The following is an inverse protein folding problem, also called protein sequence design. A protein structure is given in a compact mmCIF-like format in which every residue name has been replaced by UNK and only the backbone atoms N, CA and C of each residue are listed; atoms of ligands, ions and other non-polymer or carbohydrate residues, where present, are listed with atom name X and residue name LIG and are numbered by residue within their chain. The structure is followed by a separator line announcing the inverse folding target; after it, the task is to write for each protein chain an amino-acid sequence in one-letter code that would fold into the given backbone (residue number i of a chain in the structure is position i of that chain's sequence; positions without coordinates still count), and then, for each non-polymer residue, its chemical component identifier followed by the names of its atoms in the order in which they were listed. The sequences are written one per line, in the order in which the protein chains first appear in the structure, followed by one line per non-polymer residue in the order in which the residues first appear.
data_IF_215628520997
#
_entry.id   IF_215628520997
#
_cell.length_a   1.000
_cell.length_b   1.000
_cell.length_c   1.000
_cell.angle_alpha   90.00
_cell.angle_beta   90.00
_cell.angle_gamma   90.00
#
_symmetry.space_group_name_H-M   'P 1'
#
loop_
_entity.id
_entity.type
_entity.pdbx_description
1 polymer ?
#
# COMPACT_ATOMS: atom_id res chain seq x y z
N UNK A 1 12.61 26.54 59.24
CA UNK A 1 13.53 25.74 58.14
C UNK A 1 12.21 25.45 57.17
N UNK A 2 11.51 26.03 56.69
CA UNK A 2 9.98 25.14 55.85
C UNK A 2 10.13 25.66 54.82
N UNK A 3 10.37 27.06 54.18
CA UNK A 3 10.25 27.43 53.01
C UNK A 3 11.12 26.97 51.81
N UNK A 4 12.16 26.37 52.35
CA UNK A 4 13.64 26.16 50.80
C UNK A 4 13.31 24.87 50.41
N UNK A 5 12.76 23.73 51.45
CA UNK A 5 12.04 22.62 50.58
C UNK A 5 11.13 22.78 49.99
N UNK A 6 10.26 23.95 50.01
CA UNK A 6 8.95 23.74 49.53
C UNK A 6 9.34 24.33 48.11
N UNK A 7 9.94 25.42 47.73
CA UNK A 7 10.78 25.93 46.39
C UNK A 7 11.73 24.42 45.64
N UNK A 8 12.03 23.70 45.93
CA UNK A 8 13.04 22.63 45.59
C UNK A 8 11.53 21.49 45.03
N UNK A 9 11.15 21.64 46.09
CA UNK A 9 9.64 20.38 45.70
C UNK A 9 8.97 20.98 44.03
N UNK A 10 8.83 22.46 44.28
CA UNK A 10 8.05 22.98 43.39
C UNK A 10 9.02 23.07 41.98
N UNK A 11 10.27 23.30 41.50
CA UNK A 11 11.16 23.17 40.53
C UNK A 11 10.97 22.17 39.70
N UNK A 12 10.86 20.89 40.50
CA UNK A 12 11.09 19.66 40.38
C UNK A 12 10.05 19.00 39.15
N UNK A 13 8.58 19.89 39.64
CA UNK A 13 7.51 19.17 38.82
C UNK A 13 7.02 20.29 37.73
N UNK A 14 8.09 21.28 37.52
CA UNK A 14 7.91 22.14 36.67
C UNK A 14 9.06 21.33 35.55
N UNK A 15 10.24 20.55 35.94
CA UNK A 15 11.65 19.80 35.15
C UNK A 15 10.28 18.66 34.85
N UNK A 16 10.00 18.01 35.66
CA UNK A 16 9.01 16.67 34.78
C UNK A 16 7.73 16.81 34.06
N UNK A 17 7.30 18.12 34.20
CA UNK A 17 6.26 18.40 33.38
C UNK A 17 6.98 18.58 31.86
N UNK A 18 8.00 19.60 31.60
CA UNK A 18 8.04 20.03 30.76
C UNK A 18 8.93 18.62 29.57
N UNK A 19 10.03 17.83 30.05
CA UNK A 19 10.26 17.01 29.80
C UNK A 19 9.11 15.73 29.35
N UNK A 20 8.19 15.63 29.83
CA UNK A 20 6.96 15.17 29.20
C UNK A 20 6.63 16.11 28.02
N UNK A 21 6.16 16.70 28.30
CA UNK A 21 6.04 17.53 26.80
C UNK A 21 6.48 17.48 25.74
N UNK A 22 7.95 17.83 25.68
CA UNK A 22 9.31 17.72 24.91
C UNK A 22 9.33 15.57 23.91
N UNK A 23 8.69 14.94 25.05
CA UNK A 23 8.75 13.37 24.83
C UNK A 23 7.57 13.73 23.57
N UNK A 24 5.99 13.80 24.43
CA UNK A 24 4.65 13.73 23.59
C UNK A 24 4.86 14.34 21.78
N UNK A 25 5.86 15.68 22.02
CA UNK A 25 6.15 16.62 20.95
C UNK A 25 7.12 15.36 19.70
N UNK A 26 8.71 15.16 20.46
CA UNK A 26 8.99 14.36 19.28
C UNK A 26 8.18 12.76 18.70
N UNK A 27 7.67 12.15 19.90
CA UNK A 27 6.55 11.10 19.28
C UNK A 27 5.76 11.57 18.00
N UNK A 28 4.86 13.01 18.56
CA UNK A 28 4.23 13.44 17.25
C UNK A 28 4.93 13.36 15.98
N UNK A 29 6.01 14.31 15.86
CA UNK A 29 6.95 14.63 15.11
C UNK A 29 7.34 13.27 14.14
N UNK A 30 8.03 12.13 14.66
CA UNK A 30 8.11 11.10 14.60
C UNK A 30 7.05 10.14 13.81
N UNK A 31 5.54 10.64 13.85
CA UNK A 31 4.38 9.82 13.49
C UNK A 31 4.17 10.87 12.05
N UNK A 32 4.57 12.08 12.23
CA UNK A 32 4.18 12.92 11.20
C UNK A 32 4.74 12.72 9.94
N UNK A 33 6.31 12.61 10.20
CA UNK A 33 7.35 12.61 9.32
C UNK A 33 6.77 10.78 8.31
N UNK A 34 6.94 10.12 9.25
CA UNK A 34 6.51 8.64 8.88
C UNK A 34 5.46 8.76 7.91
N UNK A 35 4.26 9.59 8.49
CA UNK A 35 3.19 9.70 7.57
C UNK A 35 3.29 10.38 6.38
N UNK A 36 4.58 11.27 6.20
CA UNK A 36 4.73 12.15 4.91
C UNK A 36 5.08 11.26 3.83
N UNK A 37 6.20 10.41 4.84
CA UNK A 37 7.23 9.57 3.44
C UNK A 37 6.47 8.09 3.07
N UNK A 38 5.65 7.92 3.49
CA UNK A 38 4.71 6.42 3.85
C UNK A 38 2.98 6.92 2.68
N UNK A 39 2.98 8.52 3.02
CA UNK A 39 1.33 9.11 1.96
C UNK A 39 1.91 9.06 0.58
N UNK A 40 2.56 9.76 0.35
CA UNK A 40 3.87 9.89 -0.78
C UNK A 40 3.89 8.96 -1.62
N UNK A 41 4.67 8.52 -1.06
CA UNK A 41 5.54 6.80 -1.67
C UNK A 41 4.01 5.69 -1.81
N UNK A 42 3.11 5.79 -0.85
CA UNK A 42 2.14 4.93 -0.96
C UNK A 42 1.18 5.94 -2.32
N UNK A 43 0.98 6.82 -2.44
CA UNK A 43 0.14 7.50 -3.53
C UNK A 43 0.77 6.71 -4.69
N UNK A 44 1.80 7.51 -5.03
CA UNK A 44 3.02 7.07 -5.90
C UNK A 44 2.64 5.09 -6.35
N UNK A 45 2.73 4.71 -5.74
CA UNK A 45 2.55 3.19 -5.40
C UNK A 45 1.51 2.87 -6.35
N UNK A 46 0.29 3.36 -6.06
CA UNK A 46 -1.00 2.98 -6.40
C UNK A 46 -0.97 3.86 -7.15
N UNK A 47 -0.88 4.63 -8.12
CA UNK A 47 -0.90 5.40 -9.12
C UNK A 47 -0.28 4.53 -10.35
N UNK A 48 0.88 4.07 -9.83
CA UNK A 48 2.05 3.27 -10.94
C UNK A 48 0.79 1.65 -11.15
N UNK A 49 0.69 1.14 -9.84
CA UNK A 49 0.16 -0.15 -10.34
C UNK A 49 -1.60 -0.28 -10.66
N UNK A 50 -2.15 1.10 -10.54
CA UNK A 50 -3.34 1.17 -11.47
C UNK A 50 -2.90 1.16 -13.21
N UNK A 51 -2.11 2.32 -13.34
CA UNK A 51 -1.74 2.36 -14.67
C UNK A 51 -0.97 0.87 -14.91
N UNK A 52 -0.24 0.31 -14.46
CA UNK A 52 0.28 -1.25 -14.84
C UNK A 52 -0.92 -1.79 -15.27
N UNK A 53 -2.16 -2.21 -14.05
CA UNK A 53 -2.85 -2.98 -13.81
C UNK A 53 -3.84 -2.68 -15.33
N UNK A 54 -4.41 -1.29 -15.68
CA UNK A 54 -4.82 -1.18 -16.87
C UNK A 54 -4.08 -1.54 -17.86
N UNK A 55 -2.83 -1.39 -17.89
CA UNK A 55 -1.91 -2.18 -19.27
C UNK A 55 -2.56 -3.62 -19.35
N UNK A 56 -2.35 -4.35 -18.32
CA UNK A 56 -2.30 -6.39 -18.29
C UNK A 56 -3.69 -6.15 -18.46
N UNK A 57 -4.70 -5.37 -18.28
CA UNK A 57 -6.16 -5.45 -18.74
C UNK A 57 -6.50 -5.36 -19.99
N UNK A 58 -5.74 -4.53 -20.67
CA UNK A 58 -5.80 -4.24 -21.91
C UNK A 58 -5.56 -5.49 -22.79
N UNK A 59 -4.19 -6.27 -22.29
CA UNK A 59 -3.73 -7.64 -22.92
C UNK A 59 -4.87 -8.24 -22.75
N UNK A 60 -4.95 -8.88 -21.45
CA UNK A 60 -5.84 -9.26 -21.18
C UNK A 60 -7.80 -9.52 -22.00
N UNK A 61 -7.77 -8.70 -22.25
CA UNK A 61 -9.03 -8.43 -23.53
C UNK A 61 -7.96 -9.03 -24.64
N UNK A 62 -7.23 -9.48 -25.29
CA UNK A 62 -7.06 -9.13 -26.24
C UNK A 62 -6.83 -11.28 -26.44
N UNK A 63 -6.64 -11.71 -24.92
CA UNK A 63 -6.45 -13.43 -25.17
C UNK A 63 -7.43 -14.03 -25.57
N UNK A 64 -6.98 -15.26 -26.67
CA UNK A 64 -8.22 -15.54 -27.53
C UNK A 64 -8.81 -16.65 -26.47
N UNK A 65 -8.54 -17.65 -25.69
CA UNK A 65 -8.96 -18.50 -24.61
C UNK A 65 -9.80 -17.65 -23.44
N UNK A 66 -11.29 -17.85 -23.67
CA UNK A 66 -12.13 -17.02 -22.52
C UNK A 66 -12.32 -17.78 -21.12
N UNK A 67 -11.75 -18.83 -20.87
CA UNK A 67 -11.50 -19.45 -19.45
C UNK A 67 -10.00 -18.59 -19.50
N UNK A 68 -9.23 -18.51 -19.18
CA UNK A 68 -8.10 -17.64 -19.22
C UNK A 68 -8.00 -16.45 -19.27
N UNK A 69 -8.62 -15.81 -20.26
CA UNK A 69 -9.05 -14.18 -20.12
C UNK A 69 -10.05 -13.94 -18.65
N UNK A 70 -10.80 -14.82 -18.52
CA UNK A 70 -12.01 -14.74 -17.35
C UNK A 70 -11.37 -14.80 -16.11
N UNK A 71 -10.99 -15.73 -15.81
CA UNK A 71 -9.88 -15.85 -14.86
C UNK A 71 -8.82 -14.76 -14.66
N UNK A 72 -7.85 -14.52 -15.51
CA UNK A 72 -7.10 -13.51 -15.45
C UNK A 72 -7.69 -11.99 -15.30
N UNK A 73 -8.58 -11.77 -15.53
CA UNK A 73 -9.55 -10.37 -15.67
C UNK A 73 -10.56 -10.33 -14.07
N UNK A 74 -10.31 -11.48 -13.68
CA UNK A 74 -10.98 -11.85 -11.84
C UNK A 74 -9.88 -11.14 -10.94
N UNK A 75 -8.87 -12.10 -11.08
CA UNK A 75 -7.62 -11.18 -11.06
C UNK A 75 -7.13 -10.32 -10.49
N UNK A 76 -7.22 -9.41 -11.72
CA UNK A 76 -7.05 -7.77 -11.85
C UNK A 76 -8.04 -6.93 -11.32
N UNK A 77 -9.51 -7.70 -11.22
CA UNK A 77 -10.54 -7.16 -10.37
C UNK A 77 -9.92 -7.19 -8.87
N UNK A 78 -9.64 -8.41 -8.84
CA UNK A 78 -9.40 -8.58 -7.17
C UNK A 78 -8.36 -7.56 -6.39
N UNK A 79 -6.99 -7.40 -7.38
CA UNK A 79 -6.02 -6.65 -6.94
C UNK A 79 -6.61 -4.90 -7.61
N UNK A 80 -7.46 -4.70 -8.43
CA UNK A 80 -8.06 -3.33 -7.78
C UNK A 80 -9.52 -2.72 -7.38
N UNK A 81 -9.78 -3.85 -7.06
CA UNK A 81 -10.75 -3.68 -5.40
C UNK A 81 -9.71 -3.65 -4.25
N UNK A 82 -9.02 -3.96 -4.39
CA UNK A 82 -8.12 -4.06 -2.71
C UNK A 82 -7.26 -2.60 -3.04
N UNK A 83 -6.94 -2.02 -3.83
CA UNK A 83 -6.26 -0.68 -4.42
C UNK A 83 -7.05 0.23 -4.32
N UNK A 84 -8.51 -0.09 -4.22
CA UNK A 84 -10.04 0.57 -3.89
C UNK A 84 -9.96 0.93 -2.89
N UNK A 85 -9.73 -0.07 -1.77
CA UNK A 85 -9.70 -0.15 -0.51
C UNK A 85 -8.58 1.11 0.45
N UNK A 86 -8.10 0.48 -0.33
CA UNK A 86 -6.59 1.25 0.28
C UNK A 86 -6.26 2.80 0.20
N UNK A 87 -7.22 3.71 -1.29
CA UNK A 87 -7.44 4.71 -1.33
C UNK A 87 -8.69 5.32 -0.46
N UNK A 88 -9.49 4.80 0.20
CA UNK A 88 -10.33 4.96 0.72
C UNK A 88 -9.90 5.00 2.05
N UNK A 89 -9.63 4.04 2.96
CA UNK A 89 -8.24 4.73 3.87
C UNK A 89 -7.85 5.53 4.14
N UNK A 90 -6.43 5.96 2.86
CA UNK A 90 -5.75 7.14 2.95
C UNK A 90 -6.60 8.33 3.02
N UNK A 91 -7.61 8.74 2.07
CA UNK A 91 -8.52 9.75 1.91
C UNK A 91 -9.17 10.00 3.23
N UNK A 92 -9.04 9.34 4.37
CA UNK A 92 -10.15 9.26 5.49
C UNK A 92 -8.59 9.66 6.46
N UNK A 93 -7.60 9.56 5.99
CA UNK A 93 -6.65 9.77 7.35
C UNK A 93 -6.03 8.33 7.85
N UNK A 94 -6.66 7.43 7.26
CA UNK A 94 -6.23 5.57 7.67
C UNK A 94 -5.18 5.40 7.25
N UNK A 95 -4.50 4.48 7.65
CA UNK A 95 -3.26 3.36 7.39
C UNK A 95 -4.33 2.59 6.47
N UNK A 96 -3.75 1.95 5.27
CA UNK A 96 -3.89 1.16 4.77
C UNK A 96 -4.10 -0.72 5.16
N UNK A 97 -5.02 -1.19 5.23
CA UNK A 97 -5.05 -2.26 6.20
C UNK A 97 -4.02 -3.77 5.68
N UNK A 98 -3.45 -4.46 6.01
CA UNK A 98 -2.95 -5.45 5.73
C UNK A 98 -3.33 -6.32 5.07
N UNK A 99 -4.71 -6.38 4.97
CA UNK A 99 -5.32 -7.07 4.27
C UNK A 99 -5.97 -6.93 3.00
N UNK A 100 -5.37 -5.10 3.17
CA UNK A 100 -6.23 -4.89 1.71
C UNK A 100 -4.81 -4.76 0.52
N UNK A 101 -3.41 -4.52 0.94
CA UNK A 101 -2.33 -4.80 0.70
C UNK A 101 -2.49 -6.69 0.28
N UNK A 102 -2.86 -7.23 1.15
CA UNK A 102 -2.31 -8.95 0.60
C UNK A 102 -3.32 -9.36 -0.76
N UNK A 103 -4.74 -8.52 -0.36
CA UNK A 103 -6.02 -8.42 -1.38
C UNK A 103 -4.90 -8.02 -2.70
N UNK A 104 -4.44 -7.25 -3.06
CA UNK A 104 -3.57 -6.65 -4.79
C UNK A 104 -2.54 -7.82 -4.52
N UNK A 105 -1.81 -8.24 -3.77
CA UNK A 105 -0.95 -9.51 -3.85
C UNK A 105 -1.56 -10.86 -4.38
N UNK A 106 -2.49 -11.30 -3.99
CA UNK A 106 -3.21 -12.17 -4.33
C UNK A 106 -4.10 -12.19 -5.85
N UNK A 107 -4.83 -10.93 -5.85
CA UNK A 107 -4.99 -10.62 -7.19
C UNK A 107 -4.03 -10.94 -8.63
N UNK A 108 -2.95 -10.29 -8.08
CA UNK A 108 -1.55 -10.42 -9.38
C UNK A 108 -1.39 -11.53 -9.66
N UNK A 109 -1.61 -12.43 -8.32
CA UNK A 109 -0.96 -13.81 -8.05
C UNK A 109 -1.59 -14.59 -9.09
N UNK A 110 -3.00 -14.78 -8.93
CA UNK A 110 -4.61 -15.24 -9.26
C UNK A 110 -4.21 -15.04 -11.00
N UNK A 111 -4.19 -13.54 -11.81
CA UNK A 111 -3.72 -13.63 -12.68
C UNK A 111 -2.35 -14.23 -13.74
N UNK A 112 -1.37 -13.72 -12.46
CA UNK A 112 -0.04 -14.88 -13.30
C UNK A 112 -0.46 -16.17 -13.31
N UNK A 113 -1.06 -16.87 -12.33
CA UNK A 113 -1.66 -18.08 -11.99
C UNK A 113 -2.08 -18.75 -13.49
N UNK A 114 -3.63 -17.99 -13.97
CA UNK A 114 -4.51 -18.24 -15.10
C UNK A 114 -3.22 -17.80 -16.07
N UNK A 115 -2.76 -16.81 -16.25
CA UNK A 115 -1.87 -16.58 -17.72
C UNK A 115 -1.09 -18.02 -17.69
N UNK A 116 -0.28 -18.39 -17.03
CA UNK A 116 0.25 -19.70 -16.96
C UNK A 116 -0.59 -20.87 -17.34
N UNK A 117 -1.62 -20.87 -16.93
CA UNK A 117 -2.65 -22.01 -17.70
C UNK A 117 -3.13 -21.79 -19.15
N UNK A 118 -2.80 -20.15 -19.60
CA UNK A 118 -3.16 -20.06 -20.92
C UNK A 118 -2.06 -21.00 -22.28
N UNK A 119 -2.46 -20.95 -23.16
CA UNK A 119 -1.80 -21.20 -24.52
C UNK A 119 -0.55 -20.08 -24.58
N UNK A 120 0.70 -20.55 -24.31
CA UNK A 120 1.87 -19.48 -24.17
C UNK A 120 2.50 -19.68 -25.45
N UNK A 121 1.50 -19.94 -26.91
CA UNK A 121 1.88 -19.13 -28.51
C UNK A 121 1.30 -17.86 -29.00
N UNK A 122 0.29 -18.00 -27.85
CA UNK A 122 -0.58 -16.45 -27.54
C UNK A 122 0.18 -15.29 -27.48
N UNK A 123 0.28 -14.62 -28.64
CA UNK A 123 1.00 -13.23 -28.56
C UNK A 123 0.44 -12.13 -27.40
N UNK A 124 -0.88 -12.41 -26.66
CA UNK A 124 -1.80 -11.76 -25.82
C UNK A 124 -1.62 -12.37 -24.95
N UNK A 125 -1.06 -13.64 -24.77
CA UNK A 125 -1.09 -14.07 -22.63
C UNK A 125 0.45 -13.57 -23.08
N UNK A 126 1.62 -13.86 -23.84
CA UNK A 126 2.57 -13.16 -23.82
C UNK A 126 2.93 -11.58 -22.98
N UNK A 127 2.08 -11.13 -23.69
CA UNK A 127 2.28 -9.75 -23.66
C UNK A 127 1.51 -9.17 -22.59
N UNK A 128 0.42 -9.86 -21.69
CA UNK A 128 -0.60 -10.03 -20.53
C UNK A 128 0.92 -10.25 -19.48
N UNK A 129 1.68 -11.41 -19.83
CA UNK A 129 2.27 -11.86 -18.73
C UNK A 129 3.94 -10.53 -18.32
N UNK A 130 4.10 -10.20 -19.88
CA UNK A 130 5.03 -8.90 -19.83
C UNK A 130 4.36 -7.64 -18.98
N UNK A 131 3.25 -7.47 -19.31
CA UNK A 131 2.46 -6.16 -18.51
C UNK A 131 2.04 -6.49 -16.99
N UNK A 132 2.01 -8.07 -16.71
CA UNK A 132 1.76 -8.01 -14.91
C UNK A 132 3.10 -8.06 -14.12
N UNK A 133 4.22 -8.62 -15.17
CA UNK A 133 5.34 -8.24 -14.05
C UNK A 133 5.96 -6.55 -13.76
N UNK A 134 5.52 -5.78 -14.83
CA UNK A 134 4.88 -4.62 -14.33
C UNK A 134 4.16 -4.09 -13.16
N UNK A 135 2.85 -4.99 -13.20
CA UNK A 135 1.63 -4.86 -11.98
C UNK A 135 2.38 -5.77 -10.72
N UNK A 136 3.01 -6.56 -11.24
CA UNK A 136 3.42 -7.10 -9.39
C UNK A 136 4.72 -6.45 -8.94
N UNK A 137 5.75 -5.79 -9.78
CA UNK A 137 6.49 -4.87 -9.18
C UNK A 137 6.05 -3.81 -8.39
N UNK A 138 4.83 -3.24 -9.25
CA UNK A 138 4.43 -1.79 -8.76
C UNK A 138 3.65 -2.42 -7.01
N UNK A 139 2.40 -3.22 -7.28
CA UNK A 139 2.30 -4.35 -6.03
C UNK A 139 2.78 -4.28 -4.93
N UNK A 140 4.34 -4.51 -5.33
CA UNK A 140 5.65 -5.05 -4.01
C UNK A 140 5.55 -3.65 -3.31
N UNK A 141 5.67 -2.89 -4.49
CA UNK A 141 5.88 -0.93 -4.24
C UNK A 141 4.53 -0.65 -3.01
N UNK A 142 3.23 -1.50 -3.08
CA UNK A 142 1.72 -0.84 -2.53
C UNK A 142 2.34 -1.36 -1.05
N UNK A 143 2.76 -3.27 -1.31
CA UNK A 143 2.92 -3.88 0.31
C UNK A 143 4.18 -3.30 0.94
N UNK A 144 4.78 -2.62 0.37
CA UNK A 144 6.27 -2.22 1.58
C UNK A 144 6.15 -0.82 1.86
N UNK A 145 5.12 0.18 0.87
CA UNK A 145 5.28 1.71 0.98
C UNK A 145 3.67 2.49 1.13
N UNK A 146 2.79 1.18 1.59
CA UNK A 146 1.51 1.93 1.97
C UNK A 146 0.98 1.68 3.39
N UNK A 147 1.85 1.95 4.44
CA UNK A 147 1.87 1.46 5.68
C UNK A 147 1.40 2.41 7.08
#
# INVERSE_FOLDING_TARGET
MSDDLRANLMMGHMAVKQATKRSKNRRQQRAIESRQIGNLGCNVARLKIVSAISSTKSSVGDIKDPAVKDAAAAGLKQANDGIGKIASALLTGQKAAATDRDTVAAGLQATGTALQGGDQTDDAVKKAGESLQKAVAAGQDVVSKCK
#
